data_IF_425513132029
#
_entry.id   IF_425513132029
#
_cell.length_a   1.000
_cell.length_b   1.000
_cell.length_c   1.000
_cell.angle_alpha   90.00
_cell.angle_beta   90.00
_cell.angle_gamma   90.00
#
_symmetry.space_group_name_H-M   'P 1'
#
loop_
_entity.id
_entity.type
_entity.pdbx_description
1 polymer ?
#
# COMPACT_ATOMS: atom_id res chain seq x y z
N UNK A 1 1.51 8.65 6.42
CA UNK A 1 0.39 7.54 6.34
C UNK A 1 -0.66 7.80 5.49
N UNK A 2 -1.15 7.73 4.67
CA UNK A 2 -2.77 7.72 4.46
C UNK A 2 -3.82 7.46 5.44
N UNK A 3 -4.56 8.18 6.02
CA UNK A 3 -5.54 7.50 6.56
C UNK A 3 -7.03 7.69 5.44
N UNK A 4 -7.43 5.94 5.56
CA UNK A 4 -8.12 5.79 4.99
C UNK A 4 -9.67 5.86 5.69
N UNK A 5 -11.04 6.59 5.29
CA UNK A 5 -11.92 6.87 6.16
C UNK A 5 -13.44 5.64 5.70
N UNK A 6 -13.78 4.54 6.28
CA UNK A 6 -14.74 3.64 5.67
C UNK A 6 -16.32 4.03 6.50
N UNK A 7 -16.89 4.52 6.30
CA UNK A 7 -18.82 4.56 6.51
C UNK A 7 -19.23 3.96 6.35
N UNK A 8 -20.24 2.83 7.34
CA UNK A 8 -21.31 2.22 6.49
C UNK A 8 -22.96 2.66 6.62
N UNK A 9 -23.41 2.71 5.35
CA UNK A 9 -24.89 3.61 5.22
C UNK A 9 -24.84 5.21 5.99
N UNK A 10 -23.67 5.72 5.35
CA UNK A 10 -23.87 7.64 6.08
C UNK A 10 -24.70 8.15 5.08
N UNK A 11 -26.12 8.85 5.30
CA UNK A 11 -26.73 9.33 4.81
C UNK A 11 -26.00 10.92 4.11
N UNK A 12 -25.69 11.31 3.22
CA UNK A 12 -25.49 12.62 2.69
C UNK A 12 -26.55 13.53 2.93
N UNK A 13 -26.63 13.87 4.45
CA UNK A 13 -27.69 14.72 4.82
C UNK A 13 -27.02 15.88 5.92
N UNK A 14 -27.94 16.80 6.52
CA UNK A 14 -27.70 17.34 7.88
C UNK A 14 -28.70 16.61 8.88
N UNK A 15 -27.92 15.91 9.89
CA UNK A 15 -28.68 15.35 10.73
C UNK A 15 -29.04 16.22 12.23
N UNK A 16 -30.27 16.09 12.53
CA UNK A 16 -31.04 17.14 13.43
C UNK A 16 -31.42 16.68 14.80
N UNK A 17 -31.68 17.27 15.79
CA UNK A 17 -32.37 16.27 17.14
C UNK A 17 -32.96 15.82 16.29
N UNK A 18 -32.67 14.22 17.30
CA UNK A 18 -33.79 12.88 17.60
C UNK A 18 -33.64 12.43 16.06
N UNK A 19 -32.75 12.66 15.62
CA UNK A 19 -32.33 11.41 14.06
C UNK A 19 -31.02 11.37 14.63
N UNK A 20 -30.38 10.28 14.60
CA UNK A 20 -29.16 10.02 14.32
C UNK A 20 -28.13 10.20 15.23
N UNK A 21 -27.93 10.58 16.30
CA UNK A 21 -27.42 10.73 17.40
C UNK A 21 -26.20 11.75 17.21
N UNK A 22 -25.11 12.00 18.35
CA UNK A 22 -24.66 13.49 18.48
C UNK A 22 -23.53 12.78 17.26
N UNK A 23 -22.75 14.44 16.67
CA UNK A 23 -22.94 15.83 17.01
C UNK A 23 -24.48 16.06 16.42
N UNK A 24 -25.16 16.87 16.55
CA UNK A 24 -26.22 17.61 15.73
C UNK A 24 -25.76 18.21 14.46
N UNK A 25 -26.37 18.94 14.25
CA UNK A 25 -26.63 20.11 13.13
C UNK A 25 -25.24 19.30 12.04
N UNK A 26 -24.73 18.78 12.01
CA UNK A 26 -23.88 18.10 10.83
C UNK A 26 -24.23 17.68 9.78
N UNK A 27 -23.47 17.24 8.77
CA UNK A 27 -23.70 16.33 7.56
C UNK A 27 -22.21 15.24 7.83
N UNK A 28 -22.65 14.27 8.69
CA UNK A 28 -21.55 13.63 8.89
C UNK A 28 -20.94 12.75 7.53
N UNK A 29 -21.37 12.80 6.38
CA UNK A 29 -20.68 12.40 4.78
C UNK A 29 -19.63 13.66 4.80
N UNK A 30 -20.44 14.93 5.19
CA UNK A 30 -19.04 15.84 4.61
C UNK A 30 -17.87 15.95 6.09
N UNK A 31 -17.84 15.94 7.05
CA UNK A 31 -17.59 15.79 7.83
C UNK A 31 -16.08 14.14 7.79
N UNK A 32 -16.86 13.23 7.63
CA UNK A 32 -15.70 12.39 7.22
C UNK A 32 -14.80 12.20 5.97
N UNK A 33 -15.59 13.44 4.81
CA UNK A 33 -14.38 13.92 3.80
C UNK A 33 -13.77 14.58 4.18
N UNK A 34 -13.68 15.50 5.26
CA UNK A 34 -13.32 16.30 5.90
C UNK A 34 -11.92 15.86 6.84
N UNK A 35 -12.32 14.67 7.60
CA UNK A 35 -11.39 14.03 8.06
C UNK A 35 -10.10 13.14 6.88
N UNK A 36 -11.08 12.19 5.64
CA UNK A 36 -10.19 11.63 4.68
C UNK A 36 -9.40 12.48 3.97
N UNK A 37 -9.53 14.14 3.38
CA UNK A 37 -8.96 14.61 3.05
C UNK A 37 -7.27 15.01 4.40
N UNK A 38 -7.80 15.23 5.35
CA UNK A 38 -6.69 15.92 6.60
C UNK A 38 -6.31 14.45 6.21
N UNK A 39 -5.92 13.47 6.48
CA UNK A 39 -6.00 12.29 6.36
C UNK A 39 -4.95 12.01 5.09
N UNK A 40 -4.97 12.34 3.95
CA UNK A 40 -4.39 12.62 2.50
C UNK A 40 -5.01 11.44 1.67
N UNK A 41 -6.03 11.52 2.03
CA UNK A 41 -6.98 10.46 1.13
C UNK A 41 -8.03 11.66 0.50
N UNK A 42 -8.82 11.52 -0.69
CA UNK A 42 -9.48 12.51 -1.05
C UNK A 42 -11.19 13.10 -0.87
N UNK A 43 -11.51 11.17 -0.43
CA UNK A 43 -12.75 11.33 -0.07
C UNK A 43 -12.98 9.89 1.08
N UNK A 44 -13.86 9.98 1.99
CA UNK A 44 -14.52 8.42 2.87
C UNK A 44 -15.28 7.53 1.51
N UNK A 45 -15.20 6.46 1.96
CA UNK A 45 -15.55 5.46 1.00
C UNK A 45 -17.14 5.02 2.06
N UNK A 46 -17.78 4.62 1.40
CA UNK A 46 -19.76 5.07 1.93
C UNK A 46 -19.77 3.33 1.21
N UNK A 47 -19.99 2.16 1.86
CA UNK A 47 -20.30 0.96 2.25
C UNK A 47 -21.61 1.03 2.51
N UNK A 48 -22.72 0.30 1.62
CA UNK A 48 -24.10 0.37 1.66
C UNK A 48 -24.63 -1.17 2.24
N UNK A 49 -23.44 -2.02 2.56
CA UNK A 49 -23.66 -3.46 3.16
C UNK A 49 -22.32 -4.21 3.55
N UNK A 50 -22.66 -4.94 3.84
CA UNK A 50 -21.66 -5.87 4.59
C UNK A 50 -20.30 -6.10 3.15
N UNK A 51 -20.87 -6.52 1.95
CA UNK A 51 -20.05 -7.29 0.96
C UNK A 51 -19.13 -6.20 0.18
N UNK A 52 -19.84 -4.86 0.24
CA UNK A 52 -19.22 -3.72 0.10
C UNK A 52 -18.05 -2.80 1.47
N UNK A 53 -18.07 -3.18 2.25
CA UNK A 53 -17.76 -2.62 3.00
C UNK A 53 -15.87 -3.99 2.83
N UNK A 54 -16.46 -5.39 3.03
CA UNK A 54 -15.10 -5.85 2.80
C UNK A 54 -14.27 -5.56 1.30
N UNK A 55 -14.67 -5.54 0.49
CA UNK A 55 -14.24 -5.01 -0.73
C UNK A 55 -13.71 -3.50 -0.19
N UNK A 56 -13.87 -2.35 0.44
CA UNK A 56 -13.61 -1.46 0.87
C UNK A 56 -12.50 -1.54 1.22
N UNK A 57 -12.41 -2.54 2.26
CA UNK A 57 -11.17 -2.57 3.37
C UNK A 57 -10.14 -3.72 2.29
N UNK A 58 -10.52 -4.23 1.45
CA UNK A 58 -9.60 -4.95 0.69
C UNK A 58 -8.75 -4.16 -0.45
N UNK A 59 -9.52 -3.23 -0.92
CA UNK A 59 -9.10 -1.78 -1.66
C UNK A 59 -8.03 -0.81 -0.58
N UNK A 60 -8.22 -0.67 0.25
CA UNK A 60 -7.21 0.03 0.98
C UNK A 60 -6.21 -0.95 1.71
N UNK A 61 -6.12 -2.20 2.32
CA UNK A 61 -5.12 -3.33 1.88
C UNK A 61 -4.34 -3.17 0.77
N UNK A 62 -5.06 -3.21 -0.44
CA UNK A 62 -3.92 -3.45 -2.11
C UNK A 62 -3.16 -1.78 -2.11
N UNK A 63 -3.83 -0.75 -1.75
CA UNK A 63 -3.22 0.30 -1.83
C UNK A 63 -2.22 0.86 -0.57
N UNK A 64 -1.98 -0.02 0.41
CA UNK A 64 -0.79 0.53 1.35
C UNK A 64 -0.05 -0.96 1.05
N UNK A 65 -0.09 -1.71 -0.01
CA UNK A 65 0.66 -2.98 -0.05
C UNK A 65 2.37 -2.20 -1.08
N UNK A 66 3.45 -2.02 -0.11
CA UNK A 66 4.46 -1.71 -1.50
C UNK A 66 5.10 -2.24 -2.35
N UNK A 67 5.93 -1.75 -3.40
CA UNK A 67 6.71 -2.78 -4.19
C UNK A 67 8.37 -2.41 -3.77
N UNK A 68 7.91 -1.49 -2.76
CA UNK A 68 9.69 -1.15 -2.48
C UNK A 68 9.85 -1.57 -0.65
N UNK A 69 11.25 -2.29 -1.09
CA UNK A 69 11.81 -3.21 -0.02
C UNK A 69 12.69 -1.84 0.87
N UNK A 70 13.25 -1.50 1.80
CA UNK A 70 13.85 -0.32 2.01
C UNK A 70 14.85 -1.23 2.67
N UNK A 71 16.38 -1.00 2.38
CA UNK A 71 17.57 -1.80 2.84
C UNK A 71 17.93 -0.75 4.13
N UNK A 72 18.18 -1.19 4.97
CA UNK A 72 19.27 -0.69 6.49
C UNK A 72 20.51 -0.12 5.60
N UNK A 73 21.24 -0.61 5.22
CA UNK A 73 22.49 0.03 4.61
C UNK A 73 22.66 -0.76 3.07
N UNK A 74 23.26 -0.11 2.32
CA UNK A 74 23.61 -0.46 0.57
C UNK A 74 24.64 -1.73 0.69
N UNK A 75 24.28 -2.97 0.18
CA UNK A 75 24.94 -3.66 -0.11
C UNK A 75 26.58 -3.39 -0.43
N UNK A 76 27.91 -3.88 -0.29
CA UNK A 76 29.50 -3.77 -0.39
C UNK A 76 29.20 -4.02 -2.16
N UNK A 77 28.66 -5.19 -2.36
CA UNK A 77 28.89 -5.70 -3.85
C UNK A 77 27.41 -5.22 -4.67
N UNK A 78 26.50 -4.64 -4.79
CA UNK A 78 25.32 -4.45 -5.29
C UNK A 78 24.59 -5.36 -6.67
N UNK A 79 25.93 -6.02 -7.71
CA UNK A 79 25.99 -6.85 -8.54
C UNK A 79 25.64 -8.40 -8.20
N UNK A 80 25.86 -8.38 -6.97
CA UNK A 80 25.40 -9.35 -6.70
C UNK A 80 24.97 -10.15 -5.45
N UNK A 81 23.52 -8.94 -5.08
CA UNK A 81 22.46 -9.60 -4.60
C UNK A 81 21.40 -9.98 -4.98
N UNK A 82 21.37 -10.76 -4.73
CA UNK A 82 19.35 -11.73 -4.70
C UNK A 82 18.44 -11.48 -3.86
N UNK A 83 17.08 -11.48 -4.76
CA UNK A 83 15.81 -11.05 -4.33
C UNK A 83 15.08 -12.12 -4.04
N UNK A 84 14.26 -12.65 -3.19
CA UNK A 84 13.85 -14.09 -3.50
C UNK A 84 12.39 -13.51 -2.80
N UNK A 85 11.21 -13.72 -3.25
CA UNK A 85 9.89 -14.44 -2.98
C UNK A 85 9.25 -15.77 -3.30
N UNK A 86 8.52 -15.80 -1.14
CA UNK A 86 8.35 -16.91 -1.56
C UNK A 86 9.56 -17.78 -1.78
N UNK A 87 10.82 -17.94 -1.48
CA UNK A 87 11.94 -18.93 -2.22
C UNK A 87 12.09 -19.23 -3.89
N UNK A 88 11.66 -17.99 -4.38
CA UNK A 88 12.04 -17.60 -6.02
C UNK A 88 13.08 -16.53 -6.05
N UNK A 89 13.82 -16.85 -6.78
CA UNK A 89 15.19 -15.59 -7.14
C UNK A 89 14.32 -14.94 -8.68
N UNK A 90 14.48 -13.49 -8.05
CA UNK A 90 13.71 -12.51 -9.36
C UNK A 90 15.10 -12.13 -10.03
N UNK A 91 15.15 -11.49 -11.32
CA UNK A 91 16.39 -11.44 -11.74
C UNK A 91 16.31 -9.65 -11.55
N UNK A 92 17.53 -9.06 -11.28
CA UNK A 92 18.06 -7.87 -11.44
C UNK A 92 17.48 -7.24 -13.00
N UNK A 93 16.56 -6.23 -13.27
CA UNK A 93 16.23 -5.58 -14.43
C UNK A 93 17.36 -4.52 -14.39
N UNK A 94 16.91 -3.70 -16.20
CA UNK A 94 17.01 -2.45 -16.17
C UNK A 94 15.96 -1.52 -15.76
N UNK A 95 14.46 -1.46 -15.86
CA UNK A 95 13.61 -0.69 -15.34
C UNK A 95 12.47 -1.36 -14.75
N UNK A 96 11.05 -0.68 -14.31
CA UNK A 96 9.94 -1.40 -14.09
C UNK A 96 9.55 -1.43 -15.55
N UNK A 97 9.59 -0.51 -16.28
CA UNK A 97 8.70 0.11 -17.29
C UNK A 97 7.98 -1.35 -17.99
N UNK A 98 8.19 -2.47 -18.13
CA UNK A 98 8.19 -3.54 -19.11
C UNK A 98 9.04 -4.98 -18.57
N UNK A 99 9.32 -4.96 -17.41
CA UNK A 99 10.37 -5.89 -17.09
C UNK A 99 9.59 -6.40 -15.46
N UNK A 100 9.60 -7.67 -15.56
CA UNK A 100 9.39 -8.50 -13.93
C UNK A 100 10.47 -9.30 -13.40
N UNK A 101 10.65 -8.52 -12.16
CA UNK A 101 12.30 -8.56 -11.90
C UNK A 101 12.41 -7.58 -10.40
N UNK A 102 13.33 -6.64 -10.39
CA UNK A 102 13.59 -5.91 -9.36
C UNK A 102 14.94 -4.71 -9.83
N UNK A 103 14.82 -3.27 -9.26
CA UNK A 103 15.95 -2.62 -9.16
C UNK A 103 16.34 -2.15 -8.12
N UNK A 104 17.63 -1.33 -8.00
CA UNK A 104 17.91 -0.35 -6.90
C UNK A 104 17.47 0.85 -6.89
N UNK A 105 16.79 1.21 -5.77
CA UNK A 105 16.24 3.08 -6.00
C UNK A 105 17.83 3.64 -5.41
N UNK A 106 17.22 4.67 -5.13
CA UNK A 106 18.43 5.67 -4.76
C UNK A 106 19.78 5.10 -3.69
N UNK A 107 21.05 5.54 -4.12
CA UNK A 107 21.86 4.58 -3.38
C UNK A 107 21.98 3.68 -3.17
N UNK A 108 21.27 2.52 -3.80
CA UNK A 108 21.13 1.22 -3.04
C UNK A 108 20.54 0.94 -1.63
N UNK A 109 19.81 1.93 -1.19
CA UNK A 109 19.17 1.59 0.00
C UNK A 109 17.53 1.09 0.00
N UNK A 110 17.48 0.57 -1.59
CA UNK A 110 15.83 0.31 -1.50
C UNK A 110 15.86 -0.44 -2.95
N UNK A 111 15.27 -1.62 -2.73
CA UNK A 111 14.87 -2.39 -3.49
C UNK A 111 13.76 -2.17 -4.19
N UNK A 112 13.40 -1.93 -5.60
CA UNK A 112 11.91 -1.31 -6.19
C UNK A 112 11.53 -2.98 -7.10
N UNK A 113 10.38 -3.66 -6.98
CA UNK A 113 10.32 -4.67 -7.25
C UNK A 113 9.33 -4.39 -8.61
N UNK A 114 9.38 -5.22 -9.40
CA UNK A 114 9.01 -4.65 -10.89
C UNK A 114 7.57 -5.46 -11.56
N UNK A 115 6.44 -5.30 -11.65
CA UNK A 115 5.35 -6.30 -12.43
C UNK A 115 5.01 -7.23 -11.71
N UNK A 116 5.45 -8.57 -12.14
CA UNK A 116 4.94 -9.71 -11.39
C UNK A 116 6.07 -10.25 -10.10
N UNK A 117 6.80 -9.71 -9.95
CA UNK A 117 7.78 -9.86 -8.57
C UNK A 117 7.27 -8.52 -7.52
N UNK A 118 6.42 -7.97 -8.00
CA UNK A 118 5.73 -6.54 -6.93
C UNK A 118 4.39 -7.51 -6.49
N UNK A 119 3.46 -8.42 -7.64
CA UNK A 119 2.44 -9.31 -7.47
C UNK A 119 3.16 -10.29 -6.34
N UNK A 120 3.87 -10.61 -6.69
CA UNK A 120 4.34 -11.57 -5.67
C UNK A 120 4.88 -11.45 -4.18
N UNK A 121 5.64 -10.24 -4.24
CA UNK A 121 5.45 -9.85 -2.76
C UNK A 121 4.25 -8.49 -2.05
N UNK A 122 3.40 -8.59 -2.60
CA UNK A 122 1.99 -8.13 -2.09
C UNK A 122 1.01 -9.69 -1.89
N UNK A 123 1.00 -10.54 -2.55
CA UNK A 123 0.61 -12.10 -2.33
C UNK A 123 1.25 -12.43 -1.35
N UNK A 124 2.70 -12.71 -1.18
CA UNK A 124 3.20 -13.57 0.07
C UNK A 124 3.34 -12.72 1.12
N UNK A 125 3.73 -11.34 1.17
CA UNK A 125 4.60 -10.50 2.01
C UNK A 125 5.22 -10.80 2.81
N UNK A 126 5.78 -11.48 1.95
CA UNK A 126 8.02 -12.05 2.39
C UNK A 126 8.45 -11.76 1.13
N UNK A 127 9.79 -11.59 1.52
CA UNK A 127 11.13 -10.87 0.67
C UNK A 127 12.24 -11.34 1.36
N UNK A 128 12.84 -11.82 0.84
CA UNK A 128 14.82 -12.41 1.21
C UNK A 128 15.90 -11.31 0.52
N UNK A 129 16.32 -10.75 0.96
CA UNK A 129 17.00 -10.51 0.25
C UNK A 129 18.59 -10.21 0.14
N UNK A 130 19.54 -11.00 -0.03
CA UNK A 130 20.27 -11.70 0.30
C UNK A 130 21.71 -11.03 -0.73
N UNK A 131 22.95 -10.77 0.58
CA UNK A 131 24.07 -10.18 -0.29
C UNK A 131 25.19 -11.04 -0.22
N UNK A 132 25.80 -11.26 -1.44
CA UNK A 132 26.85 -12.21 -1.91
C UNK A 132 28.26 -11.79 -2.23
N UNK A 133 29.28 -11.94 -2.11
CA UNK A 133 31.13 -11.54 -2.20
C UNK A 133 31.30 -12.28 -3.18
N UNK A 134 31.79 -11.72 -4.42
CA UNK A 134 33.11 -12.50 -4.75
C UNK A 134 33.88 -13.01 -4.22
N UNK A 135 34.64 -14.13 -4.15
CA UNK A 135 35.79 -14.41 -3.21
C UNK A 135 37.59 -14.63 -3.84
N UNK A 136 37.07 -14.10 -5.14
CA UNK A 136 38.37 -13.52 -5.67
C UNK A 136 38.96 -14.67 -6.25
#
# INVERSE_FOLDING_TARGET
>A
IPTYVVGINIANMVINDGVGGDPNNINPSQKLNEVAQLGGTTSFINSQNQAQLEAALNDVIESVKTCTIPLEEAPFFPEFTKVLINGMEWPMVMNCANQDGWVYGMNNLSIELCGAACDALKQYEEAEVQYYCNPG
#
